data_IF_130449051251
#
_entry.id   IF_130449051251
#
_cell.length_a   1.000
_cell.length_b   1.000
_cell.length_c   1.000
_cell.angle_alpha   90.00
_cell.angle_beta   90.00
_cell.angle_gamma   90.00
#
_symmetry.space_group_name_H-M   'P 1'
#
loop_
_entity.id
_entity.type
_entity.pdbx_description
1 polymer ?
#
# COMPACT_ATOMS: atom_id res chain seq x y z
N UNK A 1 7.53 12.22 -23.83
CA UNK A 1 7.46 12.72 -22.47
C UNK A 1 5.98 13.49 -22.10
N UNK A 2 6.40 13.73 -20.62
CA UNK A 2 5.49 15.10 -19.70
C UNK A 2 5.50 16.18 -20.39
N UNK A 3 5.85 16.93 -20.56
CA UNK A 3 6.33 17.89 -21.24
C UNK A 3 6.25 19.33 -20.48
N UNK A 4 5.92 20.46 -20.67
CA UNK A 4 5.05 21.28 -19.93
C UNK A 4 4.13 21.39 -18.81
N UNK A 5 3.11 19.92 -19.30
CA UNK A 5 1.80 20.31 -19.31
C UNK A 5 1.36 19.31 -17.98
N UNK A 6 0.92 20.01 -16.58
CA UNK A 6 0.77 19.94 -15.62
C UNK A 6 -0.45 18.45 -14.97
N UNK A 7 -1.28 18.71 -16.08
CA UNK A 7 -2.05 17.61 -16.12
C UNK A 7 -1.93 16.34 -16.47
N UNK A 8 -0.56 16.27 -16.69
CA UNK A 8 0.04 14.90 -17.58
C UNK A 8 0.36 14.50 -16.23
N UNK A 9 1.49 15.17 -15.78
CA UNK A 9 2.47 14.98 -14.45
C UNK A 9 0.94 14.33 -13.61
N UNK A 10 -0.19 14.99 -12.81
CA UNK A 10 -1.44 14.63 -12.16
C UNK A 10 -1.83 13.19 -12.04
N UNK A 11 -1.76 12.17 -13.98
CA UNK A 11 -2.12 11.87 -14.38
C UNK A 11 -1.43 10.68 -14.42
N UNK A 12 0.06 10.95 -14.57
CA UNK A 12 1.11 9.48 -14.09
C UNK A 12 1.30 9.57 -12.73
N UNK A 13 0.76 10.52 -11.58
CA UNK A 13 0.91 10.41 -9.76
C UNK A 13 0.20 9.67 -9.36
N UNK A 14 -1.44 9.79 -10.26
CA UNK A 14 -2.50 9.34 -9.38
C UNK A 14 -2.83 8.14 -10.05
N UNK A 15 -1.61 6.84 -10.56
CA UNK A 15 -1.46 6.08 -10.63
C UNK A 15 -0.99 5.56 -9.77
N UNK A 16 -0.15 5.90 -8.76
CA UNK A 16 0.49 5.61 -7.23
C UNK A 16 -1.16 4.90 -6.22
N UNK A 17 -1.13 4.10 -6.06
CA UNK A 17 -2.26 3.29 -5.18
C UNK A 17 -1.94 3.02 -3.88
N UNK A 18 -2.29 3.57 -3.12
CA UNK A 18 -2.33 2.89 -1.58
C UNK A 18 -3.40 2.01 -1.30
N UNK A 19 -3.27 0.36 -0.70
CA UNK A 19 -3.79 -0.52 -0.71
C UNK A 19 -3.65 -1.09 0.60
N UNK A 20 -4.74 -1.80 0.98
CA UNK A 20 -4.63 -2.59 1.99
C UNK A 20 -4.89 -3.79 2.30
N UNK A 21 -4.07 -4.91 2.67
CA UNK A 21 -3.87 -6.20 2.51
C UNK A 21 -3.97 -7.14 3.94
N UNK A 22 -4.62 -7.71 3.62
CA UNK A 22 -4.69 -8.95 5.22
C UNK A 22 -3.65 -10.30 5.04
N UNK A 23 -2.60 -10.26 5.80
CA UNK A 23 -1.89 -11.03 5.28
C UNK A 23 -1.69 -12.42 6.89
N UNK A 24 -2.17 -13.63 6.26
CA UNK A 24 -1.84 -14.21 7.60
C UNK A 24 -0.59 -14.84 7.76
N UNK A 25 -0.37 -14.52 9.62
CA UNK A 25 1.05 -14.43 9.89
C UNK A 25 0.54 -15.99 11.74
N UNK A 26 1.69 -16.84 11.03
CA UNK A 26 2.23 -17.97 12.07
C UNK A 26 2.49 -17.59 13.24
N UNK A 27 2.05 -17.24 14.47
CA UNK A 27 3.61 -17.19 15.93
C UNK A 27 2.78 -18.07 17.02
N UNK A 28 4.10 -18.94 16.63
CA UNK A 28 3.99 -20.57 17.11
C UNK A 28 2.78 -21.31 16.61
N UNK A 29 1.87 -21.66 17.56
CA UNK A 29 0.67 -22.22 17.34
C UNK A 29 -0.43 -21.72 16.67
N UNK A 30 -0.37 -20.51 16.79
CA UNK A 30 -1.16 -19.62 16.20
C UNK A 30 -1.18 -18.67 15.23
N UNK A 31 -2.61 -19.15 14.71
CA UNK A 31 -2.77 -18.46 13.17
C UNK A 31 -3.12 -17.03 13.52
N UNK A 32 -2.54 -15.83 13.06
CA UNK A 32 -3.12 -14.73 12.97
C UNK A 32 -3.14 -13.77 12.30
N UNK A 33 -4.30 -12.99 11.78
CA UNK A 33 -4.07 -11.91 10.42
C UNK A 33 -3.89 -10.93 10.75
N UNK A 34 -2.74 -10.56 9.67
CA UNK A 34 -1.99 -8.95 10.25
C UNK A 34 -2.70 -7.78 8.71
N UNK A 35 -3.73 -6.63 9.18
CA UNK A 35 -3.63 -6.14 8.33
C UNK A 35 -2.71 -4.78 7.92
N UNK A 36 -2.12 -4.57 7.06
CA UNK A 36 -1.45 -3.86 6.40
C UNK A 36 -1.21 -2.43 5.46
N UNK A 37 -1.43 -1.53 5.06
CA UNK A 37 -1.48 -1.09 4.32
C UNK A 37 0.16 -0.32 3.84
N UNK A 38 -0.05 -0.87 2.88
CA UNK A 38 1.03 -0.30 1.62
C UNK A 38 0.73 0.57 0.57
N UNK A 39 2.07 0.59 0.27
CA UNK A 39 1.70 1.60 -1.01
C UNK A 39 2.68 0.63 -2.58
N UNK A 40 1.88 0.75 -3.59
CA UNK A 40 2.33 0.11 -4.92
C UNK A 40 3.35 0.47 -5.06
N UNK A 41 4.36 -0.28 -5.59
CA UNK A 41 5.63 -0.06 -6.14
C UNK A 41 5.05 0.63 -7.75
N UNK A 42 5.68 1.89 -7.89
CA UNK A 42 5.81 2.50 -9.63
C UNK A 42 5.87 2.01 -9.70
N UNK A 43 5.82 1.86 -11.41
CA UNK A 43 6.33 1.99 -12.79
C UNK A 43 7.63 2.71 -12.62
N UNK A 44 8.24 2.12 -13.72
CA UNK A 44 9.77 2.79 -14.01
C UNK A 44 9.53 4.15 -14.07
N UNK A 45 8.69 4.54 -14.86
CA UNK A 45 8.52 6.10 -15.52
C UNK A 45 8.18 6.65 -14.31
N UNK A 46 7.09 6.66 -13.28
CA UNK A 46 6.31 7.26 -12.49
C UNK A 46 7.49 7.19 -11.26
N UNK A 47 8.21 5.89 -10.93
CA UNK A 47 9.23 5.93 -10.08
C UNK A 47 10.54 7.32 -9.93
N UNK A 48 11.12 7.70 -11.93
CA UNK A 48 12.22 8.23 -11.88
C UNK A 48 11.51 9.80 -11.54
N UNK A 49 9.94 9.91 -12.45
CA UNK A 49 9.52 10.91 -11.97
C UNK A 49 9.54 11.85 -10.68
N UNK A 50 9.18 10.87 -10.10
CA UNK A 50 8.94 10.96 -7.99
C UNK A 50 10.66 11.07 -7.24
N UNK A 51 11.79 10.76 -8.30
CA UNK A 51 13.30 11.47 -8.07
C UNK A 51 13.30 12.80 -8.72
N UNK A 52 13.08 13.00 -9.63
CA UNK A 52 13.14 14.25 -10.04
C UNK A 52 12.10 15.08 -9.62
N UNK A 53 11.04 15.06 -9.01
CA UNK A 53 10.50 16.24 -8.13
C UNK A 53 10.88 15.35 -6.43
N UNK A 54 11.98 14.86 -6.14
CA UNK A 54 12.30 14.85 -4.91
C UNK A 54 11.07 14.28 -4.10
N UNK A 55 10.40 13.67 -4.23
CA UNK A 55 9.02 13.17 -3.60
C UNK A 55 9.84 11.74 -3.11
N UNK A 56 9.32 11.09 -2.53
CA UNK A 56 9.50 9.91 -1.29
C UNK A 56 8.00 9.07 -1.42
N UNK A 57 7.58 7.89 -1.43
CA UNK A 57 6.91 6.98 -1.36
C UNK A 57 7.41 6.41 0.25
N UNK A 58 5.98 6.01 0.67
CA UNK A 58 6.44 5.12 2.32
C UNK A 58 7.31 3.62 1.79
N UNK A 59 8.31 3.18 2.71
CA UNK A 59 8.96 1.85 1.94
C UNK A 59 8.32 1.02 2.94
N UNK A 60 8.05 1.18 3.89
CA UNK A 60 7.54 0.68 5.50
C UNK A 60 5.91 0.63 5.02
N UNK A 61 5.21 -1.14 5.54
CA UNK A 61 3.85 -0.92 5.89
C UNK A 61 3.52 -0.27 7.26
N UNK A 62 2.04 0.28 6.86
CA UNK A 62 1.91 0.69 8.20
C UNK A 62 0.89 -0.27 8.77
N UNK A 63 0.80 -0.73 10.39
CA UNK A 63 -0.58 -1.09 10.94
C UNK A 63 -1.92 -0.47 10.75
N UNK A 64 -2.85 -1.29 10.62
CA UNK A 64 -3.95 -0.49 10.47
C UNK A 64 -5.26 -1.00 11.21
N UNK A 65 -5.76 -0.31 12.35
CA UNK A 65 -7.05 -0.91 13.16
C UNK A 65 -8.32 -0.56 11.78
N UNK A 66 -8.30 0.09 11.12
CA UNK A 66 -9.95 0.79 10.40
C UNK A 66 -9.65 0.10 9.48
N UNK A 67 -9.50 -1.30 8.73
CA UNK A 67 -9.75 -1.55 7.71
C UNK A 67 -11.04 -1.96 7.45
N UNK A 68 -12.02 -1.51 5.67
CA UNK A 68 -12.77 -1.04 5.50
C UNK A 68 -13.65 -2.24 5.16
N UNK A 69 -12.68 -3.50 4.82
CA UNK A 69 -13.08 -4.88 4.34
C UNK A 69 -13.95 -6.18 5.58
N UNK A 70 -13.61 -5.91 6.61
CA UNK A 70 -14.60 -6.82 8.30
C UNK A 70 -14.61 -6.13 8.60
N UNK A 71 -15.64 -5.46 9.69
CA UNK A 71 -16.59 -5.29 10.85
C UNK A 71 -16.09 -6.95 11.48
N UNK A 72 -15.27 -7.17 12.64
CA UNK A 72 -15.41 -8.25 13.35
C UNK A 72 -15.45 -9.72 12.70
N UNK A 73 -13.76 -10.03 12.41
CA UNK A 73 -14.09 -11.62 12.45
C UNK A 73 -13.50 -11.98 13.37
N UNK A 74 -13.72 -12.70 14.58
CA UNK A 74 -12.98 -13.28 15.66
C UNK A 74 -11.78 -13.95 15.32
N UNK A 75 -10.47 -13.86 16.04
CA UNK A 75 -9.78 -14.71 15.90
C UNK A 75 -10.23 -16.42 15.47
N UNK A 76 -9.65 -16.81 14.37
CA UNK A 76 -10.17 -18.21 13.82
C UNK A 76 -9.48 -18.76 15.28
N UNK A 77 -9.93 -19.31 16.60
CA UNK A 77 -9.60 -20.54 17.24
C UNK A 77 -9.43 -21.85 16.63
N UNK A 78 -8.65 -21.91 16.20
CA UNK A 78 -8.89 -23.76 15.97
C UNK A 78 -8.30 -24.81 16.84
N UNK A 79 -8.53 -25.42 16.62
CA UNK A 79 -8.85 -26.60 18.07
C UNK A 79 -7.77 -27.54 17.88
#
# INVERSE_FOLDING_TARGET
GLGTCARKLVAEVATIKSMDVVVPVRRGEQDHELRLRVVARPERRVAELLVRLGLELPTGTRLIDNFPGEAARAPVQKM
#
